data_IF_376772826155
#
_entry.id   IF_376772826155
#
_cell.length_a   1.000
_cell.length_b   1.000
_cell.length_c   1.000
_cell.angle_alpha   90.00
_cell.angle_beta   90.00
_cell.angle_gamma   90.00
#
_symmetry.space_group_name_H-M   'P 1'
#
loop_
_entity.id
_entity.type
_entity.pdbx_description
1 polymer ?
#
# COMPACT_ATOMS: atom_id res chain seq x y z
N UNK A 1 19.38 -1.16 -5.66
CA UNK A 1 19.08 -1.87 -6.81
C UNK A 1 17.42 -1.25 -7.33
N UNK A 2 17.20 -0.91 -8.73
CA UNK A 2 16.39 0.00 -8.84
C UNK A 2 14.96 0.37 -8.11
N UNK A 3 14.52 -1.07 -7.55
CA UNK A 3 13.37 -1.11 -7.40
C UNK A 3 13.18 -1.48 -5.57
N UNK A 4 12.89 -0.67 -4.17
CA UNK A 4 12.62 -1.69 -3.82
C UNK A 4 10.76 -2.32 -3.42
N UNK A 5 10.81 -3.64 -3.20
CA UNK A 5 9.27 -3.57 -2.84
C UNK A 5 8.92 -4.12 -1.05
N UNK A 6 7.70 -4.07 -0.62
CA UNK A 6 7.76 -3.86 0.53
C UNK A 6 6.38 -4.41 0.94
N UNK A 7 6.49 -5.46 1.45
CA UNK A 7 4.93 -6.68 1.24
C UNK A 7 5.48 -7.47 2.90
N UNK A 8 4.20 -7.45 3.33
CA UNK A 8 4.19 -7.66 4.79
C UNK A 8 4.68 -9.41 5.13
N UNK A 9 4.52 -9.51 6.19
CA UNK A 9 4.89 -11.35 6.46
C UNK A 9 4.15 -12.30 6.25
N UNK A 10 2.81 -12.07 6.59
CA UNK A 10 1.61 -12.69 6.81
C UNK A 10 0.36 -12.29 6.85
N UNK A 11 -0.56 -12.17 6.13
CA UNK A 11 -1.89 -11.81 6.14
C UNK A 11 -2.50 -13.07 5.45
N UNK A 12 -3.82 -13.70 6.16
CA UNK A 12 -4.52 -14.70 5.68
C UNK A 12 -4.97 -14.66 4.45
N UNK A 13 -5.67 -13.24 4.14
CA UNK A 13 -6.56 -12.59 3.37
C UNK A 13 -6.06 -12.10 2.04
N UNK A 14 -4.87 -11.78 2.49
CA UNK A 14 -3.57 -11.66 1.54
C UNK A 14 -2.61 -12.48 0.73
N UNK A 15 -2.35 -12.60 -0.23
CA UNK A 15 -1.50 -13.73 -0.76
C UNK A 15 -0.18 -13.16 -0.91
N UNK A 16 0.26 -12.70 -0.15
CA UNK A 16 1.88 -11.97 -0.15
C UNK A 16 3.06 -12.82 -0.79
N UNK A 17 3.22 -14.35 -0.90
CA UNK A 17 3.90 -15.15 -1.44
C UNK A 17 3.60 -14.89 -2.93
N UNK A 18 2.35 -15.00 -3.57
CA UNK A 18 1.94 -15.03 -4.74
C UNK A 18 2.56 -13.54 -5.37
N UNK A 19 2.45 -12.57 -4.65
CA UNK A 19 2.45 -10.99 -5.00
C UNK A 19 4.43 -10.95 -5.08
N UNK A 20 4.91 -11.36 -4.39
CA UNK A 20 6.19 -11.56 -4.11
C UNK A 20 6.82 -12.43 -5.36
N UNK A 21 6.31 -13.23 -5.31
CA UNK A 21 6.86 -14.01 -6.92
C UNK A 21 6.31 -13.18 -7.93
N UNK A 22 5.43 -12.97 -8.34
CA UNK A 22 5.05 -12.08 -9.57
C UNK A 22 5.70 -11.26 -9.90
N UNK A 23 6.25 -10.24 -8.72
CA UNK A 23 7.11 -8.89 -8.83
C UNK A 23 8.30 -9.45 -9.40
N UNK A 24 8.83 -10.24 -8.92
CA UNK A 24 9.90 -11.01 -9.58
C UNK A 24 9.95 -11.28 -10.83
N UNK A 25 9.03 -12.07 -11.05
CA UNK A 25 9.03 -12.71 -12.67
C UNK A 25 8.77 -11.35 -14.01
N UNK A 26 7.80 -10.38 -13.23
CA UNK A 26 7.56 -9.28 -14.42
C UNK A 26 9.04 -8.61 -14.07
N UNK A 27 9.96 -8.04 -13.05
CA UNK A 27 11.07 -7.56 -13.26
C UNK A 27 12.04 -8.45 -14.42
N UNK A 28 11.99 -10.03 -14.03
CA UNK A 28 12.93 -10.77 -14.67
C UNK A 28 12.37 -10.20 -16.64
N UNK A 29 11.18 -10.51 -16.75
CA UNK A 29 10.51 -10.15 -18.24
C UNK A 29 10.56 -9.02 -18.83
N UNK A 30 10.77 -8.02 -17.62
CA UNK A 30 11.10 -6.87 -18.57
C UNK A 30 12.60 -6.32 -19.61
N UNK A 31 12.15 -6.22 -20.60
CA UNK A 31 13.37 -6.13 -21.95
C UNK A 31 14.34 -4.93 -22.00
N UNK A 32 13.92 -3.95 -21.25
CA UNK A 32 14.44 -3.03 -21.65
C UNK A 32 15.82 -2.39 -20.97
N UNK A 33 16.18 -3.11 -20.00
CA UNK A 33 17.47 -3.47 -18.88
C UNK A 33 17.46 -4.11 -17.72
N UNK A 34 17.80 -4.61 -17.24
CA UNK A 34 17.51 -5.95 -15.90
C UNK A 34 17.37 -4.71 -15.16
N UNK A 35 16.12 -5.20 -14.18
CA UNK A 35 15.87 -4.41 -13.01
C UNK A 35 16.11 -5.20 -12.01
N UNK A 36 16.63 -4.72 -10.72
CA UNK A 36 17.08 -5.27 -9.58
C UNK A 36 16.15 -5.22 -7.98
N UNK A 37 15.22 -6.17 -7.57
CA UNK A 37 14.60 -5.89 -6.82
C UNK A 37 15.36 -5.90 -5.13
N UNK A 38 15.04 -5.05 -3.83
CA UNK A 38 15.37 -5.48 -2.96
C UNK A 38 14.12 -5.79 -2.32
N UNK A 39 13.60 -6.77 -1.55
CA UNK A 39 12.58 -7.49 -1.09
C UNK A 39 12.86 -7.07 0.28
N UNK A 40 11.71 -6.52 0.80
CA UNK A 40 11.59 -6.61 2.55
C UNK A 40 10.06 -6.86 3.08
N UNK A 41 9.99 -7.36 4.18
CA UNK A 41 8.90 -7.87 5.12
C UNK A 41 7.95 -6.61 5.63
N UNK A 42 8.58 -5.76 6.19
CA UNK A 42 8.08 -4.60 6.82
C UNK A 42 8.55 -3.42 6.11
N UNK A 43 8.47 -2.15 6.56
CA UNK A 43 8.74 -0.87 6.53
C UNK A 43 10.03 -0.53 7.47
N UNK A 44 10.62 -1.42 7.54
CA UNK A 44 11.96 -1.18 8.91
C UNK A 44 13.30 -1.14 8.01
N UNK A 45 14.13 -0.27 8.40
CA UNK A 45 15.23 0.23 7.03
C UNK A 45 15.29 0.87 6.00
N UNK A 46 14.09 1.93 5.93
CA UNK A 46 14.00 2.43 4.69
C UNK A 46 15.31 3.40 4.75
N UNK A 47 15.56 4.10 5.38
CA UNK A 47 16.95 4.74 5.26
C UNK A 47 18.20 4.61 4.72
N UNK A 48 18.23 3.07 4.50
CA UNK A 48 19.49 1.90 4.19
C UNK A 48 19.12 1.78 2.47
N UNK A 49 17.51 1.44 2.61
CA UNK A 49 17.65 0.70 0.82
C UNK A 49 17.18 1.78 0.08
N UNK A 50 16.34 2.58 0.40
CA UNK A 50 15.59 3.90 -0.61
C UNK A 50 16.73 4.48 -1.14
N UNK A 51 17.87 4.84 -0.33
CA UNK A 51 18.84 5.93 -0.94
C UNK A 51 19.40 5.54 -2.40
N UNK A 52 19.45 3.41 -2.21
CA UNK A 52 20.08 3.04 -3.51
C UNK A 52 18.68 2.79 -4.65
N UNK A 53 17.27 3.06 -4.49
CA UNK A 53 16.50 2.94 -5.20
C UNK A 53 15.78 3.74 -5.70
N UNK A 54 14.85 3.97 -6.79
CA UNK A 54 14.36 4.53 -7.51
C UNK A 54 12.48 4.86 -7.26
N UNK A 55 12.02 3.83 -7.15
CA UNK A 55 10.92 2.99 -7.02
C UNK A 55 10.37 2.65 -6.11
N UNK A 56 9.72 2.66 -4.89
CA UNK A 56 8.81 1.95 -3.93
C UNK A 56 7.63 1.36 -4.35
N UNK A 57 7.62 0.07 -4.54
CA UNK A 57 6.29 -0.97 -4.54
C UNK A 57 5.84 -1.45 -3.67
N UNK A 58 4.88 -0.97 -2.49
CA UNK A 58 3.90 -1.42 -1.12
C UNK A 58 2.91 -2.43 -2.09
N UNK A 59 2.73 -3.33 -1.09
CA UNK A 59 1.58 -4.57 -1.05
C UNK A 59 1.41 -4.91 0.52
N UNK A 60 0.56 -3.83 1.19
CA UNK A 60 0.96 -4.61 2.94
C UNK A 60 -0.65 -3.78 2.96
N UNK A 61 -1.13 -4.64 3.85
CA UNK A 61 -2.63 -4.38 4.62
C UNK A 61 -2.14 -4.26 6.49
N UNK A 62 -1.23 -4.00 6.16
CA UNK A 62 -0.92 -3.76 7.69
C UNK A 62 0.53 -4.13 8.19
N UNK A 63 1.46 -3.58 8.78
CA UNK A 63 1.37 -2.68 9.40
C UNK A 63 2.27 -1.60 8.95
N UNK A 64 1.96 -0.40 9.14
CA UNK A 64 1.79 1.12 8.13
C UNK A 64 3.68 1.45 8.84
N UNK A 65 4.28 2.15 7.90
CA UNK A 65 5.51 2.93 8.31
C UNK A 65 5.73 3.83 9.58
N UNK A 66 6.38 3.66 10.73
CA UNK A 66 6.20 4.14 11.68
C UNK A 66 6.36 5.43 11.55
N UNK A 67 6.78 6.55 12.59
CA UNK A 67 7.21 7.90 12.03
C UNK A 67 8.42 8.12 11.60
N UNK A 68 9.36 7.21 12.09
CA UNK A 68 11.01 7.25 11.68
C UNK A 68 10.93 7.19 10.46
N UNK A 69 10.65 5.99 9.77
CA UNK A 69 10.22 5.38 8.21
C UNK A 69 9.82 6.28 7.52
N UNK A 70 8.42 6.96 8.14
CA UNK A 70 7.36 8.05 7.28
C UNK A 70 8.44 9.24 7.19
N UNK A 71 8.97 9.83 8.18
CA UNK A 71 10.05 11.07 7.86
C UNK A 71 11.31 10.63 6.91
N UNK A 72 11.63 9.45 6.79
CA UNK A 72 12.63 8.93 5.59
C UNK A 72 11.67 9.11 4.23
N UNK A 73 10.63 8.47 4.43
CA UNK A 73 9.76 8.05 3.07
C UNK A 73 9.54 9.46 2.68
N UNK A 74 9.13 10.27 3.33
CA UNK A 74 8.96 11.96 2.99
C UNK A 74 9.84 12.48 2.06
N UNK A 75 11.13 12.59 3.05
CA UNK A 75 12.24 13.20 2.50
C UNK A 75 12.81 12.36 1.19
N UNK A 76 12.71 11.38 1.12
CA UNK A 76 12.84 10.10 -0.40
C UNK A 76 12.04 11.00 -1.48
N UNK A 77 10.69 11.00 -1.39
CA UNK A 77 9.73 11.70 -2.46
C UNK A 77 10.23 12.61 -2.64
N UNK A 78 10.56 13.56 -1.26
CA UNK A 78 10.81 15.36 -1.92
C UNK A 78 12.22 14.94 -2.60
N UNK A 79 12.81 14.03 -2.35
CA UNK A 79 13.91 14.13 -3.78
C UNK A 79 14.16 13.31 -5.05
N UNK A 80 12.70 13.26 -5.06
CA UNK A 80 11.98 12.66 -6.28
C UNK A 80 11.91 11.22 -6.57
N UNK A 81 12.23 10.15 -5.06
CA UNK A 81 11.73 9.22 -5.22
C UNK A 81 10.09 8.71 -5.84
N UNK A 82 9.77 7.39 -6.12
CA UNK A 82 8.49 7.40 -6.59
C UNK A 82 7.81 6.32 -5.91
N UNK A 83 6.73 6.43 -5.59
CA UNK A 83 6.20 5.41 -4.48
C UNK A 83 4.97 4.94 -4.99
N UNK A 84 4.48 3.22 -5.75
CA UNK A 84 3.12 2.70 -5.80
C UNK A 84 2.98 2.18 -4.50
N UNK A 85 1.72 2.67 -4.32
CA UNK A 85 0.66 1.76 -2.99
C UNK A 85 -0.43 0.99 -3.97
N UNK A 86 -0.28 -0.67 -3.48
CA UNK A 86 -1.07 -1.66 -3.87
C UNK A 86 -2.56 -2.05 -2.95
N UNK A 87 -3.27 -2.15 -3.14
CA UNK A 87 -4.44 -2.49 -2.69
C UNK A 87 -4.19 -2.48 -1.07
N UNK A 88 -3.91 -3.19 0.03
CA UNK A 88 -3.74 -3.03 1.32
C UNK A 88 -3.07 -1.95 1.72
N UNK A 89 -1.91 -1.40 1.14
CA UNK A 89 -1.51 -0.52 1.30
C UNK A 89 -1.68 0.89 1.88
N UNK A 90 -3.10 1.39 1.85
CA UNK A 90 -3.78 2.25 2.73
C UNK A 90 -4.29 1.75 3.55
N UNK A 91 -4.42 0.40 4.51
CA UNK A 91 -4.98 0.50 5.22
C UNK A 91 -3.90 0.16 6.35
N UNK A 92 -4.59 -0.87 7.53
CA UNK A 92 -3.38 -1.96 7.66
C UNK A 92 -2.51 -0.96 9.21
N UNK A 93 -3.99 -0.12 10.17
CA UNK A 93 -3.52 0.47 11.46
C UNK A 93 -4.98 0.30 11.68
N UNK A 94 -5.29 -0.37 12.81
CA UNK A 94 -6.38 -0.68 14.20
C UNK A 94 -5.89 -0.88 15.42
N UNK A 95 -6.41 -0.06 16.14
CA UNK A 95 -6.38 0.02 17.59
C UNK A 95 -7.98 -0.29 18.06
N UNK A 96 -7.55 -1.27 19.03
CA UNK A 96 -8.60 -1.80 20.06
C UNK A 96 -9.22 -0.11 20.89
N UNK A 97 -10.58 -0.15 20.67
CA UNK A 97 -11.22 0.86 21.52
C UNK A 97 -12.13 0.30 21.98
N UNK A 98 -12.44 1.11 23.49
CA UNK A 98 -13.85 0.76 24.21
C UNK A 98 -15.00 1.33 23.55
N UNK A 99 -16.47 0.35 23.95
CA UNK A 99 -17.75 0.63 23.21
C UNK A 99 -17.80 2.13 23.19
N UNK A 100 -17.91 3.00 25.00
CA UNK A 100 -17.82 4.19 24.40
C UNK A 100 -16.98 5.54 23.84
N UNK A 101 -15.98 5.01 23.55
CA UNK A 101 -14.90 5.96 22.89
C UNK A 101 -15.62 5.86 21.28
N UNK A 102 -16.52 5.11 20.73
CA UNK A 102 -17.55 5.14 19.36
C UNK A 102 -18.28 5.80 19.56
N UNK A 103 -19.11 6.51 20.34
CA UNK A 103 -19.99 8.17 20.10
C UNK A 103 -19.67 9.03 19.87
N UNK A 104 -18.05 9.15 19.59
CA UNK A 104 -17.22 10.58 19.69
C UNK A 104 -16.32 10.31 18.35
N UNK A 105 -17.01 9.23 17.44
CA UNK A 105 -15.97 9.43 16.53
C UNK A 105 -15.75 10.25 15.35
N UNK A 106 -14.67 10.88 14.66
CA UNK A 106 -14.78 11.92 14.15
C UNK A 106 -15.29 11.37 12.61
N UNK A 107 -15.32 10.38 12.00
CA UNK A 107 -15.79 9.31 11.51
C UNK A 107 -16.32 8.21 11.85
N UNK A 108 -17.92 8.18 11.70
CA UNK A 108 -18.57 6.80 11.66
C UNK A 108 -17.81 5.84 11.06
N UNK A 109 -16.85 4.90 11.68
CA UNK A 109 -16.48 3.65 11.02
C UNK A 109 -17.18 2.49 11.71
N UNK A 110 -17.63 1.38 10.79
CA UNK A 110 -18.09 0.25 11.15
C UNK A 110 -17.07 -0.25 12.18
N UNK A 111 -17.84 -1.14 13.17
CA UNK A 111 -17.75 -1.72 13.99
C UNK A 111 -16.86 -3.25 13.51
N UNK A 112 -16.05 -3.39 13.45
CA UNK A 112 -15.25 -5.08 12.97
C UNK A 112 -15.62 -5.74 14.00
N UNK A 113 -16.74 -6.66 13.92
CA UNK A 113 -17.21 -7.18 15.17
C UNK A 113 -16.60 -9.34 14.85
N UNK A 114 -15.75 -8.81 14.24
CA UNK A 114 -15.09 -10.54 13.41
C UNK A 114 -14.13 -10.73 14.54
N UNK A 115 -14.03 -10.39 15.63
CA UNK A 115 -13.02 -10.35 16.99
C UNK A 115 -13.70 -9.50 18.53
N UNK A 116 -12.84 -10.42 19.56
CA UNK A 116 -13.28 -10.15 20.61
C UNK A 116 -13.51 -8.91 21.45
N UNK A 117 -13.28 -7.66 20.60
CA UNK A 117 -13.40 -6.48 20.68
C UNK A 117 -13.75 -5.24 19.77
N UNK A 118 -14.52 -4.62 19.68
CA UNK A 118 -14.64 -3.34 18.42
C UNK A 118 -13.19 -2.45 18.19
N UNK A 119 -12.67 -2.49 17.43
CA UNK A 119 -11.61 -1.85 16.60
C UNK A 119 -11.95 -0.52 15.77
N UNK A 120 -10.95 0.32 15.48
CA UNK A 120 -11.15 1.55 14.85
C UNK A 120 -9.80 1.93 13.83
N UNK A 121 -9.86 1.94 12.38
CA UNK A 121 -8.95 2.39 12.00
C UNK A 121 -8.73 3.70 12.32
N UNK A 122 -6.94 3.86 12.00
CA UNK A 122 -6.59 5.06 12.82
C UNK A 122 -5.41 5.53 11.25
N UNK A 123 -5.60 6.76 10.94
CA UNK A 123 -5.21 7.51 10.67
C UNK A 123 -3.70 7.75 11.36
N UNK A 124 -2.65 7.95 10.24
CA UNK A 124 -0.96 7.90 10.43
C UNK A 124 -0.44 8.82 9.66
N UNK A 125 0.63 9.28 9.82
CA UNK A 125 1.43 10.26 9.09
C UNK A 125 1.71 9.70 7.42
N UNK A 126 1.78 8.23 7.78
CA UNK A 126 2.20 7.06 6.76
C UNK A 126 0.88 7.50 5.26
N UNK A 127 0.00 7.46 5.96
CA UNK A 127 -1.46 7.70 5.33
C UNK A 127 -1.39 9.05 4.19
N UNK A 128 -1.22 9.74 4.96
CA UNK A 128 -1.01 11.37 4.80
C UNK A 128 0.30 11.47 3.41
N UNK A 129 1.35 10.86 3.80
CA UNK A 129 2.58 10.41 2.77
C UNK A 129 2.14 9.65 0.99
N UNK A 130 1.05 8.83 1.84
CA UNK A 130 0.56 7.80 0.59
C UNK A 130 -0.76 8.92 0.05
N UNK A 131 -1.26 9.62 0.34
CA UNK A 131 -2.42 10.18 -0.22
C UNK A 131 -3.44 9.52 0.11
N UNK A 132 -3.81 8.26 0.46
CA UNK A 132 -4.63 7.19 0.22
C UNK A 132 -4.89 6.98 1.62
N UNK A 133 -6.48 6.66 2.39
CA UNK A 133 -6.68 5.97 3.77
C UNK A 133 -7.88 5.30 3.43
N UNK A 134 -7.40 4.04 4.03
CA UNK A 134 -9.08 2.97 3.83
C UNK A 134 -9.88 3.43 4.60
N UNK A 135 -11.04 3.10 3.73
CA UNK A 135 -12.59 3.35 4.41
C UNK A 135 -13.16 1.88 4.74
N UNK A 136 -13.63 1.21 3.48
CA UNK A 136 -14.15 0.18 3.96
C UNK A 136 -13.88 -0.57 2.31
N UNK A 137 -14.50 -1.75 1.65
CA UNK A 137 -14.46 -2.34 0.69
C UNK A 137 -15.90 -2.95 0.73
N UNK A 138 -16.47 -3.16 -0.77
CA UNK A 138 -17.89 -4.35 -0.36
C UNK A 138 -17.04 -5.81 -0.88
N UNK A 139 -18.30 -6.77 -0.60
CA UNK A 139 -18.16 -8.04 -1.31
C UNK A 139 -16.60 -8.06 -2.44
N UNK A 140 -15.67 -9.37 -2.68
CA UNK A 140 -15.51 -9.89 -3.88
C UNK A 140 -15.81 -9.71 -4.92
N UNK A 141 -15.99 -9.20 -5.85
CA UNK A 141 -16.42 -9.04 -7.40
C UNK A 141 -15.85 -8.54 -8.31
N UNK A 142 -16.26 -8.58 -9.27
CA UNK A 142 -15.79 -8.15 -10.68
C UNK A 142 -16.67 -6.91 -10.85
N UNK A 143 -16.16 -5.51 -11.26
CA UNK A 143 -16.99 -4.25 -11.93
C UNK A 143 -16.09 -3.53 -12.82
N UNK A 144 -16.91 -2.99 -13.57
CA UNK A 144 -16.17 -2.26 -14.64
C UNK A 144 -15.49 -1.34 -14.30
N UNK A 145 -14.27 -1.21 -14.64
CA UNK A 145 -13.53 0.06 -14.75
C UNK A 145 -13.48 1.19 -15.80
N UNK A 146 -13.71 2.39 -15.56
CA UNK A 146 -13.66 3.66 -16.50
C UNK A 146 -12.54 3.99 -16.25
N UNK A 147 -11.71 4.37 -17.64
CA UNK A 147 -10.46 5.73 -17.78
C UNK A 147 -11.22 7.11 -17.63
N UNK A 148 -10.31 7.65 -16.93
CA UNK A 148 -10.85 9.13 -16.71
C UNK A 148 -9.79 9.84 -17.71
N UNK A 149 -8.51 9.78 -17.76
CA UNK A 149 -7.74 10.56 -18.04
C UNK A 149 -7.04 9.85 -19.65
N UNK A 150 -7.31 9.58 -20.55
CA UNK A 150 -6.65 8.10 -21.62
C UNK A 150 -5.54 9.49 -22.25
N UNK A 151 -5.00 10.20 -21.68
CA UNK A 151 -4.17 10.76 -22.17
C UNK A 151 -2.84 10.77 -21.40
N UNK A 152 -3.19 10.29 -20.22
CA UNK A 152 -2.05 9.89 -18.79
C UNK A 152 -1.20 8.88 -19.22
N UNK A 153 0.35 9.08 -18.82
CA UNK A 153 0.88 7.97 -19.38
C UNK A 153 0.66 5.98 -18.79
N UNK A 154 0.34 6.16 -17.97
CA UNK A 154 -0.83 4.75 -17.52
C UNK A 154 -1.48 4.21 -17.85
N UNK A 155 -2.76 5.39 -18.63
CA UNK A 155 -4.05 4.63 -18.95
C UNK A 155 -3.93 4.95 -20.32
N UNK A 156 -2.71 5.35 -21.09
CA UNK A 156 -2.83 5.98 -22.69
C UNK A 156 -2.79 4.32 -23.11
N UNK A 157 -3.64 4.14 -24.36
CA UNK A 157 -3.85 3.19 -25.16
C UNK A 157 -4.96 1.94 -24.62
N UNK A 158 -5.21 2.03 -23.12
CA UNK A 158 -6.36 1.82 -22.68
C UNK A 158 -8.02 1.69 -23.06
N UNK A 159 -8.85 0.70 -23.69
CA UNK A 159 -10.20 1.34 -23.59
C UNK A 159 -10.77 1.90 -22.62
N UNK A 160 -11.93 2.99 -23.21
CA UNK A 160 -12.25 3.70 -22.17
C UNK A 160 -13.13 3.28 -21.20
N UNK A 161 -13.27 1.81 -21.02
CA UNK A 161 -13.87 0.86 -19.76
C UNK A 161 -13.31 -0.77 -20.49
N UNK A 162 -13.33 -1.15 -19.41
CA UNK A 162 -13.01 -2.43 -19.25
C UNK A 162 -13.85 -3.46 -18.03
N UNK A 163 -13.79 -4.83 -17.81
CA UNK A 163 -14.09 -5.84 -16.97
C UNK A 163 -13.13 -6.45 -16.16
#
# INVERSE_FOLDING_TARGET
GDIMVVTDRLQFDHDVQYVNRKFLEWMDEYQGRKLVATVASDYSNLDRWLKHTQVLICYCSGPVADEANTAVLQKWLEAGGKMIGIHGTSGGFARRVKEEEFADAIYPGELHFGGNAPRQYVKKPFHDTLGAFFMAHPPIHTFQVKVTDPQHPVTAGLPADFW
#
